data_IF_134960395805
#
_entry.id   IF_134960395805
#
_cell.length_a   1.000
_cell.length_b   1.000
_cell.length_c   1.000
_cell.angle_alpha   90.00
_cell.angle_beta   90.00
_cell.angle_gamma   90.00
#
_symmetry.space_group_name_H-M   'P 1'
#
loop_
_entity.id
_entity.type
_entity.pdbx_description
1 polymer ?
#
# COMPACT_ATOMS: atom_id res chain seq x y z
N UNK A 1 -2.89 13.06 9.17
CA UNK A 1 -1.92 13.79 9.60
C UNK A 1 -0.65 12.28 9.02
N UNK A 2 -0.31 12.87 7.37
CA UNK A 2 0.73 11.91 6.74
C UNK A 2 1.98 11.53 7.63
N UNK A 3 2.48 10.63 7.49
CA UNK A 3 3.74 10.02 8.02
C UNK A 3 3.97 8.98 7.29
N UNK A 4 5.31 9.67 6.83
CA UNK A 4 6.45 9.00 5.70
C UNK A 4 7.28 8.85 6.55
N UNK A 5 7.35 7.64 7.35
CA UNK A 5 8.90 6.82 7.72
C UNK A 5 9.58 6.63 7.28
N UNK A 6 9.79 7.05 6.09
CA UNK A 6 11.38 6.80 5.14
C UNK A 6 11.58 8.14 5.51
N UNK A 7 11.26 9.74 6.11
CA UNK A 7 11.58 10.93 6.34
C UNK A 7 12.11 10.84 7.71
N UNK A 8 11.57 10.23 8.50
CA UNK A 8 11.85 9.70 9.73
C UNK A 8 13.20 9.17 10.33
N UNK A 9 14.15 9.55 9.94
CA UNK A 9 15.17 8.90 9.83
C UNK A 9 16.35 8.82 10.85
N UNK A 10 16.05 9.97 11.17
CA UNK A 10 17.49 10.50 11.95
C UNK A 10 16.33 11.13 13.64
N UNK A 11 17.01 11.47 14.87
CA UNK A 11 16.29 11.76 15.60
C UNK A 11 14.90 11.92 16.01
N UNK A 12 13.94 12.29 15.01
CA UNK A 12 12.75 13.10 15.35
C UNK A 12 11.97 11.31 15.17
N UNK A 13 12.21 10.28 14.26
CA UNK A 13 11.90 8.89 14.07
C UNK A 13 11.44 8.61 15.41
N UNK A 14 12.33 8.44 15.92
CA UNK A 14 12.48 7.81 17.74
C UNK A 14 11.64 8.00 18.73
N UNK A 15 11.33 9.35 18.52
CA UNK A 15 10.37 10.02 19.50
C UNK A 15 9.14 9.93 18.81
N UNK A 16 9.10 9.93 17.04
CA UNK A 16 7.68 9.65 16.59
C UNK A 16 7.41 7.94 16.71
N UNK A 17 8.09 7.01 16.33
CA UNK A 17 7.83 5.72 16.55
C UNK A 17 7.44 5.50 17.74
N UNK A 18 8.28 6.25 19.15
CA UNK A 18 8.03 5.57 20.47
C UNK A 18 6.28 6.43 20.74
N UNK A 19 5.96 7.42 20.10
CA UNK A 19 4.63 7.88 20.30
C UNK A 19 3.44 7.17 19.58
N UNK A 20 3.78 6.08 18.49
CA UNK A 20 3.12 5.25 17.91
C UNK A 20 3.38 3.94 18.58
N UNK A 21 3.95 3.85 19.15
CA UNK A 21 4.57 2.65 19.94
C UNK A 21 3.69 2.61 21.22
N UNK A 22 3.22 3.31 21.79
CA UNK A 22 2.48 4.06 23.09
C UNK A 22 0.92 4.02 22.45
N UNK A 23 1.05 4.49 21.35
CA UNK A 23 -0.51 4.58 20.79
C UNK A 23 -0.79 2.84 20.81
N UNK A 24 0.05 2.19 20.05
CA UNK A 24 -0.28 0.57 19.54
C UNK A 24 -0.55 0.20 21.09
N UNK A 25 0.09 0.31 22.06
CA UNK A 25 0.02 -0.25 23.15
C UNK A 25 -1.64 -0.53 24.02
N UNK A 26 -2.06 0.14 23.78
CA UNK A 26 -3.84 0.32 23.83
C UNK A 26 -4.58 -0.10 22.62
N UNK A 27 -4.11 -0.41 21.91
CA UNK A 27 -4.50 -0.81 20.76
C UNK A 27 -4.41 -1.97 20.19
N UNK A 28 -3.24 -2.62 20.87
CA UNK A 28 -2.27 -3.63 20.14
C UNK A 28 -2.17 -4.75 19.74
N UNK A 29 -4.49 -5.20 19.92
CA UNK A 29 -4.63 -6.19 19.45
C UNK A 29 -5.64 -6.41 18.40
N UNK A 30 -5.45 -4.93 17.28
CA UNK A 30 -6.04 -4.84 16.01
C UNK A 30 -5.08 -3.95 15.56
N UNK A 31 -3.83 -3.35 15.73
CA UNK A 31 -3.39 -3.06 15.01
C UNK A 31 -1.25 -2.80 14.95
N UNK A 32 -0.79 -3.85 13.73
CA UNK A 32 -0.26 -4.54 13.43
C UNK A 32 1.30 -3.86 13.90
N UNK A 33 2.67 -3.73 13.49
CA UNK A 33 4.03 -3.10 13.47
C UNK A 33 3.87 -2.00 12.10
N UNK A 34 4.21 -0.92 13.13
CA UNK A 34 3.95 0.41 12.08
C UNK A 34 5.34 0.96 11.84
N UNK A 35 6.84 0.20 11.62
CA UNK A 35 7.84 0.81 11.99
C UNK A 35 8.31 0.10 9.68
N UNK A 36 8.77 0.64 9.10
CA UNK A 36 9.07 0.30 7.87
C UNK A 36 10.30 -0.58 7.66
N UNK A 37 11.34 -0.53 8.70
CA UNK A 37 12.49 -0.99 8.67
C UNK A 37 12.79 -2.21 9.63
N UNK A 38 14.05 -3.14 9.00
CA UNK A 38 14.24 -4.16 9.99
C UNK A 38 14.86 -3.16 11.45
N UNK A 39 15.80 -2.60 10.92
CA UNK A 39 16.42 -1.56 12.56
C UNK A 39 15.56 -0.75 13.01
N UNK A 40 14.49 0.12 12.86
CA UNK A 40 13.36 0.25 13.36
C UNK A 40 12.88 -0.96 14.31
N UNK A 41 11.97 -1.76 13.67
CA UNK A 41 11.50 -3.18 14.41
C UNK A 41 12.86 -3.31 15.16
N UNK A 42 14.04 -3.80 15.28
CA UNK A 42 15.10 -4.23 16.18
C UNK A 42 14.37 -3.60 17.77
N UNK A 43 14.35 -1.82 17.48
CA UNK A 43 14.22 -1.33 18.47
C UNK A 43 12.73 -1.80 19.80
N UNK A 44 12.39 -2.15 19.28
CA UNK A 44 10.55 -2.49 19.44
C UNK A 44 10.40 -4.50 19.86
N UNK A 45 11.48 -5.05 19.19
CA UNK A 45 11.67 -6.56 19.48
C UNK A 45 10.72 -7.33 18.27
N UNK A 46 10.55 -6.08 17.00
CA UNK A 46 9.99 -6.84 15.94
C UNK A 46 10.38 -7.23 14.14
N UNK A 47 9.78 -7.18 14.13
CA UNK A 47 10.02 -6.44 12.22
C UNK A 47 9.73 -5.59 11.56
N UNK A 48 10.31 -4.96 10.76
CA UNK A 48 9.84 -3.75 9.82
C UNK A 48 8.10 -4.07 8.76
N UNK A 49 7.30 -4.09 8.50
CA UNK A 49 6.71 -4.21 7.73
C UNK A 49 6.80 -4.22 5.88
N UNK A 50 8.58 -3.33 6.15
CA UNK A 50 8.50 -3.45 4.37
C UNK A 50 7.88 -1.61 3.74
N UNK A 51 8.25 -1.22 2.94
CA UNK A 51 8.00 -0.02 2.17
C UNK A 51 8.32 -0.32 0.50
N UNK A 52 7.55 -0.23 -0.36
CA UNK A 52 7.74 0.63 -1.93
C UNK A 52 8.07 1.75 -1.84
N UNK A 53 9.37 2.14 -2.58
CA UNK A 53 9.44 3.73 -3.04
C UNK A 53 8.87 4.07 -4.52
N UNK A 54 8.37 5.17 -4.58
CA UNK A 54 8.00 6.00 -5.65
C UNK A 54 9.19 5.80 -7.24
N UNK A 55 10.13 5.69 -6.42
CA UNK A 55 11.14 5.35 -7.45
C UNK A 55 11.03 3.28 -8.13
N UNK A 56 9.96 2.86 -7.20
CA UNK A 56 10.65 1.51 -7.78
C UNK A 56 9.48 1.53 -9.21
N UNK A 57 8.24 2.25 -8.81
CA UNK A 57 7.16 2.52 -10.15
C UNK A 57 7.45 3.17 -11.17
N UNK A 58 8.45 4.48 -10.92
CA UNK A 58 8.52 4.85 -11.71
C UNK A 58 9.90 4.00 -12.90
N UNK A 59 10.52 3.57 -12.37
CA UNK A 59 11.47 2.14 -13.24
C UNK A 59 10.88 1.13 -13.72
N UNK A 60 8.86 1.20 -13.85
CA UNK A 60 7.88 0.54 -14.69
C UNK A 60 7.67 1.79 -15.35
N UNK A 61 8.06 3.07 -15.86
CA UNK A 61 7.16 3.81 -16.09
C UNK A 61 5.64 4.60 -15.54
N UNK A 62 5.65 3.99 -14.20
CA UNK A 62 4.17 4.10 -13.60
C UNK A 62 3.30 3.43 -13.47
N UNK A 63 3.72 2.36 -14.17
CA UNK A 63 2.90 1.21 -14.32
C UNK A 63 3.15 0.77 -12.83
N UNK A 64 2.24 0.49 -11.67
CA UNK A 64 2.07 0.23 -11.14
C UNK A 64 1.69 -1.76 -10.78
N UNK A 65 0.43 -2.19 -12.14
CA UNK A 65 0.38 -3.25 -11.90
C UNK A 65 1.43 -4.04 -12.20
N UNK A 66 2.31 -3.64 -13.67
CA UNK A 66 3.24 -4.58 -14.31
C UNK A 66 4.42 -4.59 -12.67
N UNK A 67 4.72 -3.26 -12.43
CA UNK A 67 5.41 -3.41 -11.16
C UNK A 67 5.27 -4.52 -10.14
N UNK A 68 4.02 -4.35 -9.67
CA UNK A 68 3.66 -5.57 -8.53
C UNK A 68 3.42 -7.16 -9.26
N UNK A 69 3.42 -7.21 -11.25
CA UNK A 69 3.82 -8.60 -11.39
C UNK A 69 5.46 -9.09 -11.42
N UNK A 70 5.81 -7.99 -11.36
CA UNK A 70 7.71 -8.40 -11.25
C UNK A 70 7.78 -8.33 -10.21
N UNK A 71 7.36 -7.77 -9.21
CA UNK A 71 7.61 -7.66 -7.36
C UNK A 71 7.16 -9.16 -6.94
N UNK A 72 6.07 -9.52 -7.91
CA UNK A 72 5.61 -11.07 -7.23
C UNK A 72 6.22 -12.62 -8.09
N UNK A 73 6.86 -11.81 -9.01
CA UNK A 73 8.10 -12.87 -9.94
C UNK A 73 9.30 -13.62 -9.15
N UNK A 74 9.70 -12.29 -8.78
CA UNK A 74 11.03 -12.55 -7.76
C UNK A 74 10.98 -13.21 -6.24
N UNK A 75 9.79 -12.30 -5.66
CA UNK A 75 9.87 -12.40 -4.27
C UNK A 75 9.24 -13.16 -3.73
N UNK A 76 9.35 -14.22 -3.02
CA UNK A 76 8.43 -15.49 -2.07
C UNK A 76 6.90 -15.00 -1.45
N UNK A 77 6.18 -16.33 -1.74
CA UNK A 77 4.68 -16.30 -1.66
C UNK A 77 4.65 -15.53 0.13
N UNK A 78 5.73 -16.03 0.71
CA UNK A 78 5.05 -15.29 2.12
C UNK A 78 5.76 -13.62 2.47
N UNK A 79 6.19 -12.98 1.41
CA UNK A 79 6.21 -11.31 1.29
C UNK A 79 5.18 -10.79 1.03
N UNK A 80 3.75 -9.82 2.11
CA UNK A 80 2.76 -9.23 1.36
C UNK A 80 3.04 -8.76 0.15
N UNK A 81 2.22 -8.87 -0.75
CA UNK A 81 2.21 -7.70 -2.09
C UNK A 81 1.36 -6.60 -1.58
N UNK A 82 1.17 -5.42 -1.62
CA UNK A 82 1.19 -4.06 -1.28
C UNK A 82 1.42 -3.14 -2.40
N UNK A 83 0.67 -2.80 -3.37
CA UNK A 83 0.64 -2.44 -4.48
C UNK A 83 0.69 -0.55 -3.68
N UNK A 84 1.77 0.17 -4.29
CA UNK A 84 1.99 1.61 -4.06
C UNK A 84 1.04 2.50 -5.40
N UNK A 85 -0.21 2.44 -4.89
CA UNK A 85 -1.19 3.13 -5.95
C UNK A 85 -1.39 4.55 -6.18
N UNK A 86 -0.37 5.46 -5.65
CA UNK A 86 -0.93 7.05 -5.89
C UNK A 86 0.37 7.85 -7.19
N UNK A 87 1.10 6.98 -7.93
CA UNK A 87 2.27 7.39 -8.20
C UNK A 87 1.62 8.42 -9.47
N UNK A 88 0.17 7.60 -10.40
CA UNK A 88 -0.10 8.56 -11.07
C UNK A 88 -1.09 9.80 -10.72
N UNK A 89 -1.50 9.95 -8.87
CA UNK A 89 -2.36 10.67 -8.85
C UNK A 89 -3.85 10.10 -9.27
N UNK A 90 -4.32 8.65 -9.34
CA UNK A 90 -5.49 8.65 -9.37
C UNK A 90 -5.35 7.00 -8.65
N UNK A 91 -5.38 7.36 -7.36
CA UNK A 91 -5.22 5.90 -6.99
C UNK A 91 -6.10 4.75 -6.87
N UNK A 92 -7.55 5.21 -7.38
CA UNK A 92 -8.69 3.84 -7.74
C UNK A 92 -8.35 3.72 -9.04
N UNK A 93 -8.00 4.07 -10.31
CA UNK A 93 -7.56 3.31 -11.25
C UNK A 93 -6.10 2.67 -11.03
N UNK A 94 -5.47 2.81 -10.26
CA UNK A 94 -4.48 2.35 -9.99
C UNK A 94 -4.27 1.01 -9.53
N UNK A 95 -5.29 1.34 -8.51
CA UNK A 95 -5.51 0.24 -7.47
C UNK A 95 -6.26 -0.89 -8.01
N UNK A 96 -7.18 -0.70 -9.00
CA UNK A 96 -8.14 -1.85 -9.40
C UNK A 96 -7.56 -2.32 -10.48
N UNK A 97 -6.66 -1.60 -11.48
CA UNK A 97 -5.65 -1.92 -12.22
C UNK A 97 -4.48 -3.32 -11.73
N UNK A 98 -3.97 -2.50 -10.74
CA UNK A 98 -3.12 -3.73 -9.89
C UNK A 98 -3.87 -4.72 -9.39
N UNK A 99 -4.74 -4.82 -8.99
CA UNK A 99 -5.75 -5.62 -8.58
C UNK A 99 -6.22 -6.98 -9.68
N UNK A 100 -6.98 -6.24 -10.87
CA UNK A 100 -7.30 -7.18 -11.91
C UNK A 100 -6.02 -7.35 -12.25
N UNK A 101 -4.97 -7.17 -12.61
CA UNK A 101 -3.60 -7.67 -13.11
C UNK A 101 -3.60 -9.11 -12.05
N UNK A 102 -3.07 -8.60 -10.94
CA UNK A 102 -2.87 -9.73 -10.27
C UNK A 102 -3.67 -11.10 -9.86
N UNK A 103 -5.04 -10.89 -10.25
CA UNK A 103 -6.33 -11.74 -9.65
C UNK A 103 -6.14 -12.32 -11.07
N UNK A 104 -6.11 -12.20 -12.59
CA UNK A 104 -6.32 -12.40 -13.56
C UNK A 104 -4.79 -13.62 -13.23
N UNK A 105 -3.82 -13.38 -13.03
CA UNK A 105 -2.80 -14.17 -13.22
C UNK A 105 -2.96 -15.41 -11.94
N UNK A 106 -3.65 -14.99 -10.91
CA UNK A 106 -3.68 -16.09 -9.95
C UNK A 106 -4.56 -17.01 -10.49
N UNK A 107 -5.59 -16.75 -11.03
CA UNK A 107 -6.67 -17.51 -11.72
C UNK A 107 -6.06 -18.34 -12.91
N UNK A 108 -5.15 -17.96 -13.67
CA UNK A 108 -4.52 -18.70 -14.91
C UNK A 108 -3.68 -19.75 -14.15
N UNK A 109 -2.84 -19.09 -12.96
CA UNK A 109 -1.82 -20.63 -12.52
C UNK A 109 -3.02 -21.68 -11.47
N UNK A 110 -4.18 -20.99 -10.78
CA UNK A 110 -5.12 -22.16 -10.27
C UNK A 110 -5.44 -22.89 -11.61
N UNK A 111 -6.15 -22.38 -12.15
CA UNK A 111 -6.84 -23.33 -13.55
C UNK A 111 -5.36 -24.55 -14.12
N UNK A 112 -4.25 -23.64 -13.85
CA UNK A 112 -3.15 -24.87 -13.79
C UNK A 112 -2.74 -26.02 -12.83
N UNK A 113 -3.19 -25.59 -11.75
CA UNK A 113 -3.29 -26.41 -10.59
C UNK A 113 -1.68 -26.51 -10.01
N UNK A 114 -0.90 -25.09 -10.04
CA UNK A 114 -0.22 -24.10 -9.67
C UNK A 114 -0.29 -22.92 -8.62
N UNK A 115 -1.24 -23.84 -7.37
CA UNK A 115 -1.23 -23.06 -6.00
C UNK A 115 -0.36 -22.41 -5.16
N UNK A 116 1.27 -23.34 -5.77
CA UNK A 116 2.27 -22.62 -4.87
C UNK A 116 2.68 -21.05 -5.73
N UNK A 117 2.75 -21.52 -6.92
CA UNK A 117 3.29 -20.33 -7.94
C UNK A 117 2.26 -19.01 -7.88
N UNK A 118 0.47 -19.15 -7.65
CA UNK A 118 -0.68 -19.09 -7.87
C UNK A 118 -0.48 -17.78 -5.93
N UNK A 119 0.06 -18.77 -5.30
CA UNK A 119 0.03 -17.77 -3.99
C UNK A 119 0.93 -16.41 -3.65
N UNK A 120 1.68 -16.74 -4.86
CA UNK A 120 2.98 -15.03 -5.14
C UNK A 120 1.66 -13.85 -5.95
N UNK A 121 1.12 -14.24 -6.27
CA UNK A 121 0.16 -13.17 -7.05
C UNK A 121 -1.53 -12.97 -6.22
N UNK A 122 -1.53 -13.06 -4.96
CA UNK A 122 -2.30 -12.68 -4.15
C UNK A 122 -1.97 -11.13 -3.45
N UNK A 123 -3.02 -10.14 -4.06
CA UNK A 123 -2.35 -8.68 -3.23
C UNK A 123 -3.34 -8.54 -2.28
N UNK A 124 -2.51 -8.51 -1.33
CA UNK A 124 -2.76 -8.26 0.27
C UNK A 124 -3.64 -6.75 0.85
N UNK A 125 -3.21 -5.50 -0.27
CA UNK A 125 -3.68 -4.60 0.26
C UNK A 125 -2.46 -3.26 -0.71
N UNK A 126 -3.16 -2.13 -0.44
CA UNK A 126 -2.46 -0.95 -1.41
C UNK A 126 -2.43 -0.02 -0.21
N UNK A 127 -0.92 0.56 -0.72
CA UNK A 127 -0.03 1.91 -0.15
C UNK A 127 -1.08 3.23 -0.50
N UNK A 128 -1.62 3.73 0.59
CA UNK A 128 -1.81 5.75 -0.25
C UNK A 128 -0.69 6.43 0.16
N UNK A 129 0.00 6.67 -0.35
CA UNK A 129 1.19 7.78 0.38
C UNK A 129 1.40 9.34 -0.83
N UNK A 130 0.19 9.65 -1.04
CA UNK A 130 -0.28 11.05 -1.68
C UNK A 130 -0.04 12.26 -0.80
N UNK A 131 1.06 12.97 -1.36
CA UNK A 131 1.43 13.90 -1.11
C UNK A 131 0.12 15.12 -0.59
N UNK A 132 0.67 15.77 0.60
CA UNK A 132 -0.10 16.84 1.66
C UNK A 132 -0.46 17.93 0.72
N UNK A 133 0.78 18.21 -0.43
CA UNK A 133 0.00 18.82 -1.48
C UNK A 133 -0.42 19.00 -2.76
N UNK A 134 -0.68 17.49 -2.59
CA UNK A 134 -1.53 17.07 -3.82
C UNK A 134 -3.22 16.72 -3.61
N UNK A 135 -4.31 16.63 -4.55
CA UNK A 135 -5.11 16.33 -4.38
C UNK A 135 -5.00 14.59 -5.66
N UNK A 136 -5.50 13.87 -4.94
CA UNK A 136 -5.78 12.58 -6.07
C UNK A 136 -7.21 12.86 -6.81
N UNK A 137 -7.10 12.47 -7.80
CA UNK A 137 -8.27 12.81 -8.98
C UNK A 137 -9.44 12.39 -8.49
N UNK A 138 -9.79 11.10 -7.71
CA UNK A 138 -10.76 10.38 -7.51
C UNK A 138 -11.99 11.40 -6.05
N UNK A 139 -10.37 12.48 -5.51
CA UNK A 139 -11.27 13.12 -4.76
C UNK A 139 -12.24 14.02 -5.30
N UNK A 140 -13.34 14.59 -5.22
CA UNK A 140 -14.21 15.85 -5.48
C UNK A 140 -13.40 16.90 -4.59
N UNK A 141 -13.36 17.75 -5.10
CA UNK A 141 -12.80 19.38 -4.48
C UNK A 141 -14.08 20.28 -4.01
N UNK A 142 -13.94 20.46 -2.71
CA UNK A 142 -14.71 20.65 -1.67
C UNK A 142 -14.18 22.63 -1.18
N UNK A 143 -12.51 22.28 -2.03
CA UNK A 143 -12.07 23.86 -1.86
C UNK A 143 -11.35 24.13 -0.28
N UNK A 144 -11.18 22.95 0.59
CA UNK A 144 -10.86 22.75 1.94
C UNK A 144 -9.14 21.81 1.47
N UNK A 145 -7.92 22.58 1.64
CA UNK A 145 -7.07 21.88 1.57
C UNK A 145 -6.98 20.51 2.52
N UNK A 146 -7.93 20.97 3.72
CA UNK A 146 -7.45 19.74 4.67
C UNK A 146 -8.28 18.83 4.32
N UNK A 147 -9.27 19.14 3.72
CA UNK A 147 -10.43 17.87 3.25
C UNK A 147 -10.05 17.33 1.58
N UNK A 148 -9.25 18.30 0.44
CA UNK A 148 -9.00 18.24 -0.38
C UNK A 148 -7.79 17.32 -0.45
N UNK A 149 -6.58 17.36 -0.26
CA UNK A 149 -5.19 17.00 -0.18
C UNK A 149 -4.97 15.92 0.95
N UNK A 150 -3.69 15.20 -0.02
CA UNK A 150 -3.07 14.21 0.75
C UNK A 150 -3.65 12.95 0.72
N UNK A 151 -3.54 12.16 1.61
CA UNK A 151 -3.95 11.11 2.00
C UNK A 151 -5.35 11.17 2.82
N UNK A 152 -6.20 11.66 2.54
CA UNK A 152 -7.95 11.86 3.65
C UNK A 152 -8.84 10.89 3.64
N UNK A 153 -9.43 11.06 4.60
CA UNK A 153 -10.59 9.52 4.99
C UNK A 153 -11.25 9.51 3.46
N UNK A 154 -11.44 10.50 2.55
CA UNK A 154 -12.58 10.10 1.35
C UNK A 154 -11.39 9.58 0.33
N UNK A 155 -10.29 9.96 0.10
CA UNK A 155 -9.60 8.91 -0.70
C UNK A 155 -9.67 7.46 -0.37
N UNK A 156 -9.56 6.92 1.01
CA UNK A 156 -9.25 5.82 1.37
C UNK A 156 -10.78 5.63 0.98
N UNK A 157 -11.85 6.03 1.59
CA UNK A 157 -12.93 5.31 0.79
C UNK A 157 -13.36 5.43 -0.62
N UNK A 158 -12.75 6.25 -1.38
CA UNK A 158 -13.07 6.21 -2.88
C UNK A 158 -12.06 4.86 -2.98
N UNK A 159 -10.81 4.44 -2.46
CA UNK A 159 -10.21 3.17 -3.01
C UNK A 159 -10.75 2.09 -2.48
N UNK A 160 -11.62 2.37 -1.48
CA UNK A 160 -12.50 0.81 -1.03
C UNK A 160 -13.49 0.68 -1.65
N UNK A 161 -13.94 1.52 -2.20
CA UNK A 161 -15.35 1.81 -3.53
C UNK A 161 -15.04 0.87 -4.58
N UNK A 162 -13.50 1.54 -4.81
CA UNK A 162 -12.78 0.84 -6.05
C UNK A 162 -12.75 -0.39 -5.82
N UNK A 163 -12.04 -0.86 -4.85
CA UNK A 163 -11.85 -2.19 -4.57
C UNK A 163 -12.97 -3.19 -4.79
N UNK A 164 -14.65 -2.73 -4.03
CA UNK A 164 -15.48 -3.49 -4.10
C UNK A 164 -16.16 -3.70 -5.18
N UNK A 165 -16.13 -2.62 -5.75
CA UNK A 165 -17.07 -2.74 -7.19
C UNK A 165 -16.45 -3.37 -7.94
N UNK A 166 -14.69 -3.42 -7.80
CA UNK A 166 -14.46 -4.09 -8.68
C UNK A 166 -14.37 -5.99 -8.39
N UNK A 167 -14.43 -6.06 -7.12
CA UNK A 167 -14.50 -7.91 -6.74
C UNK A 167 -16.33 -8.15 -7.61
N UNK A 168 -16.76 -7.38 -7.21
CA UNK A 168 -18.30 -7.30 -7.50
C UNK A 168 -18.65 -7.70 -8.65
N UNK A 169 -17.72 -7.36 -9.83
CA UNK A 169 -17.86 -7.51 -11.28
C UNK A 169 -17.55 -8.93 -11.81
N UNK A 170 -16.76 -9.16 -10.66
CA UNK A 170 -15.81 -10.80 -10.96
C UNK A 170 -16.94 -11.72 -10.52
N UNK A 171 -17.77 -11.72 -9.60
CA UNK A 171 -18.26 -12.92 -9.14
C UNK A 171 -19.82 -12.55 -9.75
#
# INVERSE_FOLDING_TARGET
>A
ARFDLHEVQAADGYAYNLAIERFNMDFSHQIGSFVSTDAQGDWWGGAGGGTVAHAAIASFLGDTAEAMMQFSRVLPAHVPRIALVDFNNDSVRDTRRAMETMFMKYRELCDLNDEAEAAKYILYGVRLDTSGSLRDVSVEPLGDPALDLGVNPRLVFNVRQGLDSAWESWN
#
